data_IF_404088164008
#
_entry.id   IF_404088164008
#
_cell.length_a   1.000
_cell.length_b   1.000
_cell.length_c   1.000
_cell.angle_alpha   90.00
_cell.angle_beta   90.00
_cell.angle_gamma   90.00
#
_symmetry.space_group_name_H-M   'P 1'
#
loop_
_entity.id
_entity.type
_entity.pdbx_description
1 polymer ?
#
# COMPACT_ATOMS: atom_id res chain seq x y z
N UNK A 1 12.43 -3.09 16.00
CA UNK A 1 11.21 -3.17 14.91
C UNK A 1 11.33 -3.09 13.73
N UNK A 2 11.77 -3.97 12.70
CA UNK A 2 12.10 -4.32 11.78
C UNK A 2 11.29 -3.20 10.24
N UNK A 3 12.23 -2.50 9.92
CA UNK A 3 11.49 -1.95 8.82
C UNK A 3 11.65 -2.39 7.33
N UNK A 4 10.47 -2.32 6.59
CA UNK A 4 9.87 -3.00 5.24
C UNK A 4 9.30 -2.05 4.43
N UNK A 5 9.49 -2.03 3.46
CA UNK A 5 8.58 -1.72 2.25
C UNK A 5 7.74 -2.32 1.70
N UNK A 6 6.28 -2.17 1.79
CA UNK A 6 5.16 -2.85 1.19
C UNK A 6 4.79 -1.88 0.07
N UNK A 7 4.95 -3.65 -1.53
CA UNK A 7 4.70 -2.88 -2.44
C UNK A 7 3.33 -3.22 -3.08
N UNK A 8 3.16 -3.16 -4.61
CA UNK A 8 1.53 -3.15 -4.57
C UNK A 8 0.84 -4.67 -4.56
N UNK A 9 2.13 -5.59 -5.06
CA UNK A 9 1.95 -7.35 -4.75
C UNK A 9 1.35 -7.46 -3.48
N UNK A 10 2.07 -6.85 -2.00
CA UNK A 10 1.56 -7.65 -1.15
C UNK A 10 0.18 -6.70 -0.75
N UNK A 11 -0.22 -5.67 -1.10
CA UNK A 11 -2.01 -5.36 -1.36
C UNK A 11 -2.69 -5.64 -1.87
N UNK A 12 -2.54 -5.91 -2.75
CA UNK A 12 -3.38 -6.55 -3.92
C UNK A 12 -3.46 -8.15 -3.37
N UNK A 13 -2.29 -8.95 -2.91
CA UNK A 13 -2.69 -10.36 -2.31
C UNK A 13 -3.41 -9.82 -1.42
N UNK A 14 -3.17 -9.04 0.13
CA UNK A 14 -3.49 -9.14 1.03
C UNK A 14 -5.16 -8.81 0.82
N UNK A 15 -5.65 -7.97 -0.11
CA UNK A 15 -6.75 -7.62 -0.13
C UNK A 15 -7.67 -8.58 -1.10
N UNK A 16 -7.22 -9.49 -1.73
CA UNK A 16 -8.05 -10.27 -2.79
C UNK A 16 -7.63 -11.55 -2.50
N UNK A 17 -8.64 -12.97 -1.46
CA UNK A 17 -8.83 -13.80 -1.59
C UNK A 17 -8.66 -15.14 -2.33
N UNK A 18 -8.46 -14.96 -3.96
CA UNK A 18 -7.91 -15.34 -4.87
C UNK A 18 -6.87 -15.09 -5.24
N UNK A 19 -6.04 -14.56 -4.66
CA UNK A 19 -4.47 -14.17 -5.23
C UNK A 19 -3.64 -15.43 -4.48
N UNK A 20 -2.72 -15.97 -5.08
CA UNK A 20 -1.74 -17.57 -5.05
C UNK A 20 -1.20 -16.86 -3.84
N UNK A 21 -0.95 -15.94 -3.47
CA UNK A 21 -0.24 -15.14 -2.73
C UNK A 21 -1.04 -14.59 -0.91
N UNK A 22 -2.03 -14.33 -1.03
CA UNK A 22 -3.08 -14.50 -0.07
C UNK A 22 -2.82 -14.67 0.93
N UNK A 23 -2.18 -16.32 1.82
CA UNK A 23 -2.52 -16.81 2.81
C UNK A 23 -0.86 -16.35 3.30
N UNK A 24 -0.09 -16.09 2.51
CA UNK A 24 1.56 -15.54 2.57
C UNK A 24 1.29 -13.85 3.45
N UNK A 25 0.57 -13.40 2.53
CA UNK A 25 0.13 -11.73 2.37
C UNK A 25 -0.02 -11.38 4.22
N UNK A 26 -1.51 -12.20 4.32
CA UNK A 26 -2.60 -12.62 5.66
C UNK A 26 -1.32 -12.91 7.21
N UNK A 27 -0.50 -14.02 6.58
CA UNK A 27 0.46 -14.22 7.93
C UNK A 27 1.49 -13.70 8.32
N UNK A 28 1.96 -12.82 7.06
CA UNK A 28 2.70 -11.57 7.17
C UNK A 28 2.10 -10.42 7.66
N UNK A 29 0.65 -10.14 7.53
CA UNK A 29 -0.05 -9.03 8.18
C UNK A 29 -0.24 -9.46 9.48
N UNK A 30 -0.40 -10.55 10.13
CA UNK A 30 -0.56 -10.66 11.39
C UNK A 30 0.89 -10.28 12.60
N UNK A 31 2.24 -10.20 11.72
CA UNK A 31 3.30 -9.10 12.30
C UNK A 31 3.29 -8.02 12.55
N UNK A 32 2.16 -7.30 11.70
CA UNK A 32 2.52 -5.76 11.76
C UNK A 32 2.70 -5.02 13.23
N UNK A 33 2.39 -5.33 14.23
CA UNK A 33 2.95 -4.48 15.64
C UNK A 33 4.18 -4.84 15.49
N UNK A 34 5.27 -6.18 14.94
CA UNK A 34 6.70 -5.88 15.21
C UNK A 34 6.98 -4.90 13.94
N UNK A 35 6.54 -4.74 13.10
CA UNK A 35 7.23 -4.03 11.23
C UNK A 35 6.69 -2.78 12.24
N UNK A 36 7.84 -1.70 10.86
CA UNK A 36 7.30 -0.43 10.80
C UNK A 36 7.80 -0.38 8.98
N UNK A 37 6.02 -0.09 8.53
CA UNK A 37 6.10 -0.34 7.26
C UNK A 37 6.30 0.96 6.22
N UNK A 38 6.39 1.14 5.12
CA UNK A 38 6.66 2.17 4.15
C UNK A 38 6.35 1.52 3.39
N UNK A 39 5.27 2.50 2.64
CA UNK A 39 5.01 2.42 1.00
C UNK A 39 5.08 3.95 0.56
N UNK A 40 4.37 3.79 -0.78
CA UNK A 40 4.59 5.13 -1.46
C UNK A 40 3.11 5.52 -1.93
N UNK A 41 2.88 7.01 -2.06
CA UNK A 41 1.43 7.07 -3.02
C UNK A 41 1.57 6.57 -4.15
N UNK A 42 2.78 6.29 -4.86
CA UNK A 42 3.04 5.42 -6.24
C UNK A 42 2.38 4.41 -6.21
N UNK A 43 2.63 3.70 -5.50
CA UNK A 43 2.19 2.06 -4.60
C UNK A 43 0.59 2.28 -4.35
N UNK A 44 0.18 3.22 -3.85
CA UNK A 44 -1.21 2.94 -3.56
C UNK A 44 -2.25 3.86 -4.49
N UNK A 45 -1.81 4.58 -5.68
CA UNK A 45 -1.95 4.67 -7.37
C UNK A 45 -2.13 3.39 -7.92
N UNK A 46 -1.09 2.87 -8.06
CA UNK A 46 -1.49 1.31 -8.63
C UNK A 46 -2.34 0.46 -8.27
N UNK A 47 -2.07 0.28 -6.44
CA UNK A 47 -3.17 -0.76 -6.29
C UNK A 47 -5.01 0.13 -5.78
N UNK A 48 -5.14 1.12 -6.14
CA UNK A 48 -6.11 1.79 -6.86
C UNK A 48 -6.45 1.31 -8.33
N UNK A 49 -5.50 1.97 -8.84
CA UNK A 49 -6.24 1.76 -10.42
C UNK A 49 -5.63 -0.16 -10.69
N UNK A 50 -5.67 -0.83 -10.08
CA UNK A 50 -5.59 -2.20 -10.15
C UNK A 50 -7.55 -2.69 -9.27
N UNK A 51 -7.85 -2.45 -8.40
CA UNK A 51 -8.94 -2.55 -7.83
C UNK A 51 -10.25 -2.02 -8.44
N UNK A 52 -10.12 -0.48 -9.48
CA UNK A 52 -11.03 0.15 -10.05
C UNK A 52 -11.86 -0.79 -11.02
N UNK A 53 -11.18 -1.40 -11.79
CA UNK A 53 -12.36 -2.69 -12.52
C UNK A 53 -12.71 -3.77 -12.13
N UNK A 54 -12.56 -4.05 -10.56
CA UNK A 54 -12.88 -5.36 -10.30
C UNK A 54 -13.69 -5.15 -9.21
N UNK A 55 -14.76 -3.85 -9.56
CA UNK A 55 -16.57 -4.20 -9.06
C UNK A 55 -16.11 -3.26 -7.55
N UNK A 56 -17.71 -2.73 -7.17
CA UNK A 56 -18.07 -1.74 -6.02
C UNK A 56 -17.07 -2.45 -4.95
N UNK A 57 -16.97 -4.19 -4.37
CA UNK A 57 -16.80 -4.39 -3.41
C UNK A 57 -15.18 -4.44 -3.14
N UNK A 58 -14.20 -4.33 -4.04
CA UNK A 58 -12.89 -4.06 -4.27
C UNK A 58 -12.41 -2.85 -4.26
N UNK A 59 -12.97 -2.08 -4.99
CA UNK A 59 -12.97 -0.17 -4.64
C UNK A 59 -13.16 -0.39 -3.72
N UNK A 60 -13.86 -0.33 -2.56
CA UNK A 60 -14.34 0.15 -1.55
C UNK A 60 -13.30 -0.58 -0.50
N UNK A 61 -13.13 -2.07 -0.49
CA UNK A 61 -12.02 -2.39 -0.01
C UNK A 61 -10.62 -1.35 -0.05
N UNK A 62 -10.17 -1.18 -1.12
CA UNK A 62 -8.89 -0.22 -1.26
C UNK A 62 -8.89 0.92 -0.88
N UNK A 63 -10.16 1.44 -0.90
CA UNK A 63 -10.29 3.12 -0.11
C UNK A 63 -10.44 3.03 1.46
N UNK A 64 -10.59 1.75 1.69
CA UNK A 64 -10.54 1.22 3.45
C UNK A 64 -9.00 0.54 3.84
N UNK A 65 -8.70 0.23 2.82
CA UNK A 65 -6.92 0.23 3.02
C UNK A 65 -6.10 1.39 3.30
N UNK A 66 -6.45 1.70 2.28
CA UNK A 66 -5.50 3.11 2.16
C UNK A 66 -5.79 4.20 2.78
N UNK A 67 -7.44 4.23 3.96
CA UNK A 67 -8.00 5.33 4.98
C UNK A 67 -6.96 4.72 6.28
N UNK A 68 -6.74 3.34 6.12
CA UNK A 68 -6.41 2.61 7.48
C UNK A 68 -4.62 3.04 7.65
N UNK A 69 -4.02 3.17 6.39
CA UNK A 69 -2.41 2.97 6.01
C UNK A 69 -2.11 4.57 6.69
N UNK A 70 -3.25 5.66 6.41
CA UNK A 70 -2.57 6.58 6.56
C UNK A 70 -2.60 6.99 8.44
N UNK A 71 -3.75 6.35 8.77
CA UNK A 71 -4.19 6.38 9.87
C UNK A 71 -3.29 5.33 11.07
N UNK A 72 -2.55 4.53 10.82
CA UNK A 72 -1.52 3.77 11.21
C UNK A 72 -0.78 4.29 11.69
N UNK A 73 -0.04 4.05 13.62
CA UNK A 73 1.24 4.45 13.90
C UNK A 73 2.37 4.01 13.58
N UNK A 74 2.45 2.91 12.64
CA UNK A 74 3.46 2.32 12.48
C UNK A 74 3.48 2.15 10.61
N UNK A 75 2.71 3.24 10.04
CA UNK A 75 3.16 3.04 8.67
C UNK A 75 3.81 4.52 8.18
N UNK A 76 4.22 4.26 7.57
CA UNK A 76 4.72 6.10 6.47
C UNK A 76 4.21 5.77 5.28
N UNK A 77 3.08 6.53 4.96
CA UNK A 77 3.37 6.50 3.30
C UNK A 77 3.80 8.01 2.62
N UNK A 78 5.03 7.29 1.85
CA UNK A 78 6.05 8.44 0.88
C UNK A 78 5.33 9.42 0.35
N UNK A 79 5.27 10.46 0.01
CA UNK A 79 4.91 11.22 -0.43
C UNK A 79 5.33 11.54 -1.88
N UNK A 80 4.91 11.53 -3.04
CA UNK A 80 5.56 11.70 -4.29
C UNK A 80 5.97 13.05 -4.43
N UNK A 81 7.25 13.56 -4.40
CA UNK A 81 7.70 14.67 -4.42
C UNK A 81 7.75 15.64 -5.86
N UNK A 82 7.46 16.93 -5.69
CA UNK A 82 7.68 17.21 -6.71
C UNK A 82 8.39 17.68 -7.44
N UNK A 83 9.48 16.86 -8.91
CA UNK A 83 10.43 16.75 -9.19
C UNK A 83 10.72 18.19 -9.91
N UNK A 84 9.73 18.87 -10.19
CA UNK A 84 10.00 20.20 -11.00
C UNK A 84 10.63 21.20 -10.55
N UNK A 85 10.49 21.21 -8.92
CA UNK A 85 11.76 21.95 -8.61
C UNK A 85 12.73 21.91 -8.43
N UNK A 86 13.58 21.11 -9.22
CA UNK A 86 15.24 20.81 -9.14
C UNK A 86 15.61 20.88 -10.34
N UNK A 87 14.71 21.68 -11.47
CA UNK A 87 15.24 21.64 -12.82
C UNK A 87 15.55 23.24 -12.67
N UNK A 88 15.86 24.32 -12.01
CA UNK A 88 16.20 25.49 -12.02
C UNK A 88 17.11 25.36 -10.74
N UNK A 89 18.38 25.18 -11.29
CA UNK A 89 19.64 25.65 -10.56
C UNK A 89 20.41 26.49 -11.65
N UNK A 90 20.80 27.93 -12.39
CA UNK A 90 21.72 27.72 -13.36
C UNK A 90 22.80 27.46 -12.85
#
# INVERSE_FOLDING_TARGET
MRRVFADTGYWVALLNPKDELHQKARDISKQMDSLYIFTSEMVLAEVLNDFSKRGAFFRQAAIELIESLYNHPNVTVIQQPDYRVWVKQP
#
